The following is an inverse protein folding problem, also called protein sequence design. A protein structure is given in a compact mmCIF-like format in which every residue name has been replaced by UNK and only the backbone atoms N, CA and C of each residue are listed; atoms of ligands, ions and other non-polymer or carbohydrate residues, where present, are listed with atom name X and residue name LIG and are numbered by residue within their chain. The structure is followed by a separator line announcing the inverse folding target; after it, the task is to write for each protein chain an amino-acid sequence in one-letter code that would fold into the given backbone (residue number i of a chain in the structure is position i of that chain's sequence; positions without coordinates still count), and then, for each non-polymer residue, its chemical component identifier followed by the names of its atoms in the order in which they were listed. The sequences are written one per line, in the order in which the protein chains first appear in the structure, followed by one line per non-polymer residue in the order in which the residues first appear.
data_IF_341088240938
#
_entry.id   IF_341088240938
#
_cell.length_a   1.000
_cell.length_b   1.000
_cell.length_c   1.000
_cell.angle_alpha   90.00
_cell.angle_beta   90.00
_cell.angle_gamma   90.00
#
_symmetry.space_group_name_H-M   'P 1'
#
loop_
_entity.id
_entity.type
_entity.pdbx_description
1 polymer ?
#
# COMPACT_ATOMS: atom_id res chain seq x y z
N UNK A 1 39.68 -38.51 12.60
CA UNK A 1 39.72 -36.99 13.08
C UNK A 1 38.21 -36.66 13.08
N UNK A 2 37.41 -37.46 14.20
CA UNK A 2 36.26 -37.61 14.91
C UNK A 2 35.19 -37.00 15.74
N UNK A 3 34.66 -35.44 15.25
CA UNK A 3 33.80 -35.19 16.10
C UNK A 3 33.01 -34.22 15.71
N UNK A 4 31.53 -33.99 14.81
CA UNK A 4 30.79 -33.30 14.44
C UNK A 4 29.71 -33.62 15.53
N UNK A 5 29.35 -34.77 15.53
CA UNK A 5 28.24 -35.13 16.23
C UNK A 5 27.59 -34.92 17.78
N UNK A 6 28.19 -33.87 18.40
CA UNK A 6 27.89 -33.51 19.51
C UNK A 6 27.03 -32.32 19.43
N UNK A 7 27.37 -31.59 18.22
CA UNK A 7 26.10 -30.67 17.94
C UNK A 7 24.67 -30.51 17.89
N UNK A 8 24.20 -31.75 17.42
CA UNK A 8 23.05 -32.06 16.94
C UNK A 8 22.48 -32.73 18.30
N UNK A 9 22.79 -33.07 19.22
CA UNK A 9 22.10 -33.41 20.68
C UNK A 9 21.73 -32.06 21.47
N UNK A 10 22.43 -31.10 21.28
CA UNK A 10 22.71 -29.95 22.47
C UNK A 10 21.19 -29.04 22.32
N UNK A 11 20.79 -29.17 20.43
CA UNK A 11 19.68 -28.54 20.38
C UNK A 11 18.22 -29.06 20.50
N UNK A 12 18.32 -30.50 21.27
CA UNK A 12 17.15 -31.52 21.48
C UNK A 12 16.92 -30.67 23.06
N UNK A 13 17.44 -30.16 23.60
CA UNK A 13 17.69 -29.88 25.49
C UNK A 13 16.91 -28.58 25.32
N UNK A 14 16.94 -27.67 24.53
CA UNK A 14 16.44 -26.18 24.71
C UNK A 14 14.76 -26.14 25.01
N UNK A 15 14.54 -25.89 26.64
CA UNK A 15 13.40 -26.35 26.88
C UNK A 15 12.46 -24.71 26.56
N UNK A 16 11.73 -25.40 25.67
CA UNK A 16 10.67 -24.75 25.40
C UNK A 16 10.07 -23.85 26.82
N UNK A 17 10.09 -22.40 26.67
CA UNK A 17 9.86 -21.09 27.57
C UNK A 17 8.88 -21.16 27.04
N UNK A 18 7.24 -21.99 27.43
CA UNK A 18 6.06 -20.99 27.24
C UNK A 18 5.87 -20.00 27.54
N UNK A 19 6.03 -18.80 26.95
CA UNK A 19 5.58 -17.65 26.93
C UNK A 19 3.79 -17.75 27.38
N UNK A 20 3.60 -18.00 28.86
CA UNK A 20 2.30 -17.72 29.22
C UNK A 20 1.97 -16.19 28.97
N UNK A 21 1.36 -16.07 27.44
CA UNK A 21 0.94 -14.78 27.68
C UNK A 21 -0.56 -14.31 28.73
N UNK A 22 0.20 -13.90 29.77
CA UNK A 22 -0.29 -13.68 31.05
C UNK A 22 -0.42 -11.88 30.87
N UNK A 23 -1.21 -11.54 29.82
CA UNK A 23 -1.67 -10.46 30.04
C UNK A 23 -3.51 -9.92 30.13
N UNK A 24 -3.43 -10.06 30.83
CA UNK A 24 -4.75 -9.93 31.64
C UNK A 24 -5.34 -8.46 32.83
N UNK A 25 -3.97 -7.66 32.72
CA UNK A 25 -4.07 -6.89 33.84
C UNK A 25 -3.89 -5.29 33.61
N UNK A 26 -3.98 -4.99 32.05
CA UNK A 26 -4.01 -3.62 31.81
C UNK A 26 -5.32 -2.89 31.53
N UNK A 27 -6.70 -3.55 31.11
CA UNK A 27 -7.48 -2.89 30.70
C UNK A 27 -8.91 -2.61 32.04
N UNK A 28 -8.40 -2.66 33.36
CA UNK A 28 -8.98 -1.92 34.63
C UNK A 28 -8.33 -0.97 35.22
N UNK A 29 -7.39 -0.88 35.20
CA UNK A 29 -6.80 0.84 35.08
C UNK A 29 -7.60 1.59 34.09
N UNK A 30 -7.92 1.56 33.01
CA UNK A 30 -8.17 2.92 32.53
C UNK A 30 -9.69 3.04 32.43
N UNK A 31 -10.68 2.23 32.87
CA UNK A 31 -11.91 2.55 33.66
C UNK A 31 -11.85 3.35 34.72
N UNK A 32 -11.07 3.48 35.62
CA UNK A 32 -10.86 4.11 36.78
C UNK A 32 -10.50 5.84 36.51
N UNK A 33 -10.06 6.00 35.56
CA UNK A 33 -9.99 7.40 35.09
C UNK A 33 -11.07 8.31 34.86
N UNK A 34 -11.95 7.51 34.21
CA UNK A 34 -13.45 7.72 33.81
C UNK A 34 -14.68 8.01 34.78
N UNK A 35 -14.36 8.29 36.34
CA UNK A 35 -15.06 8.11 37.06
C UNK A 35 -15.02 9.81 38.33
N UNK A 36 -13.52 10.49 37.08
CA UNK A 36 -13.15 11.28 38.86
C UNK A 36 -13.21 12.84 37.72
N UNK A 37 -13.87 12.81 36.79
CA UNK A 37 -14.14 14.01 36.23
C UNK A 37 -16.03 13.97 35.50
N UNK A 38 -16.88 13.42 36.84
CA UNK A 38 -17.63 14.17 36.81
C UNK A 38 -17.91 15.51 37.40
N UNK A 39 -18.16 16.41 36.70
CA UNK A 39 -18.79 17.73 37.10
C UNK A 39 -18.48 18.66 38.80
N UNK A 40 -17.58 19.26 38.68
CA UNK A 40 -17.41 20.34 39.74
C UNK A 40 -18.72 21.55 38.63
N UNK A 41 -19.87 20.91 38.86
CA UNK A 41 -20.94 22.23 38.48
C UNK A 41 -20.90 22.79 39.37
N UNK A 42 -20.49 24.40 39.08
CA UNK A 42 -21.33 25.40 39.18
C UNK A 42 -22.17 25.51 40.25
N UNK A 43 -21.93 25.53 41.70
CA UNK A 43 -23.12 26.07 42.48
C UNK A 43 -22.49 27.32 43.14
N UNK A 44 -21.77 28.16 42.64
CA UNK A 44 -21.98 29.12 43.04
C UNK A 44 -23.32 29.46 42.92
N UNK A 45 -24.21 29.41 44.07
CA UNK A 45 -25.40 30.12 44.47
C UNK A 45 -24.58 31.24 45.35
N UNK A 46 -24.31 32.38 43.98
CA UNK A 46 -24.53 33.59 44.38
C UNK A 46 -26.43 34.00 44.25
N UNK A 47 -26.55 33.84 45.60
CA UNK A 47 -27.76 34.76 45.81
C UNK A 47 -27.39 35.83 45.71
N UNK A 48 -27.66 36.39 44.32
CA UNK A 48 -27.95 37.57 44.48
C UNK A 48 -29.60 37.69 44.76
N UNK A 49 -29.84 38.05 45.51
CA UNK A 49 -30.96 38.78 46.04
C UNK A 49 -31.14 39.69 45.14
N UNK A 50 -31.69 39.64 44.15
CA UNK A 50 -32.67 40.85 43.66
C UNK A 50 -33.40 41.25 44.48
N UNK A 51 -33.22 41.93 45.37
CA UNK A 51 -34.31 42.69 46.44
C UNK A 51 -33.73 43.48 45.25
N UNK A 52 -34.69 43.74 44.00
CA UNK A 52 -35.70 44.76 43.63
C UNK A 52 -35.90 45.59 44.70
N UNK A 53 -35.38 46.48 45.11
CA UNK A 53 -35.02 47.83 45.69
C UNK A 53 -35.59 48.63 44.20
N UNK A 54 -36.73 48.42 43.71
CA UNK A 54 -37.12 49.54 43.20
C UNK A 54 -37.29 50.74 43.49
N UNK A 55 -37.14 51.83 43.31
CA UNK A 55 -37.00 52.95 44.32
C UNK A 55 -38.09 53.24 44.23
N UNK A 56 -38.24 53.36 45.78
CA UNK A 56 -39.60 53.43 46.87
C UNK A 56 -40.09 54.59 46.21
N UNK A 57 -40.86 54.78 44.89
CA UNK A 57 -41.86 56.50 44.89
C UNK A 57 -41.83 56.93 46.25
N UNK A 58 -40.71 58.07 45.88
CA UNK A 58 -40.67 58.84 46.63
C UNK A 58 -42.18 60.26 46.21
N UNK A 59 -43.27 59.47 46.76
CA UNK A 59 -44.40 59.72 46.96
C UNK A 59 -44.06 61.24 47.53
N UNK A 60 -44.51 62.67 47.12
CA UNK A 60 -44.84 63.54 48.15
C UNK A 60 -45.92 63.65 48.73
N UNK A 61 -45.36 63.60 49.71
CA UNK A 61 -46.74 63.64 50.73
C UNK A 61 -47.48 65.01 50.42
N UNK A 62 -48.18 64.90 49.77
CA UNK A 62 -49.14 66.26 49.56
C UNK A 62 -49.99 66.20 51.02
N UNK A 63 -49.22 67.11 51.79
CA UNK A 63 -50.68 67.68 52.72
C UNK A 63 -51.55 68.69 51.72
N UNK A 64 -52.62 67.84 51.91
CA UNK A 64 -54.00 68.76 51.43
C UNK A 64 -55.20 69.08 52.56
N UNK A 65 -54.45 70.46 52.88
CA UNK A 65 -55.42 71.21 53.86
C UNK A 65 -54.89 72.41 53.62
N UNK A 66 -56.10 72.73 52.76
CA UNK A 66 -57.20 73.32 52.67
C UNK A 66 -58.53 73.61 53.74
N UNK A 67 -57.68 75.43 53.37
CA UNK A 67 -59.08 76.23 53.98
C UNK A 67 -59.29 76.27 54.96
N UNK A 68 -59.27 77.35 55.46
CA UNK A 68 -60.52 77.99 56.02
C UNK A 68 -60.54 79.37 57.47
N UNK A 69 -60.66 80.94 57.28
CA UNK A 69 -60.79 81.47 58.35
C UNK A 69 -60.10 82.73 58.44
N UNK A 70 -60.67 83.93 57.45
CA UNK A 70 -61.08 84.83 58.29
C UNK A 70 -61.06 85.70 59.01
N UNK A 71 -60.08 86.46 58.13
CA UNK A 71 -60.57 88.10 58.72
C UNK A 71 -60.31 88.96 59.74
N UNK A 72 -59.49 89.90 60.15
CA UNK A 72 -60.14 90.85 60.71
C UNK A 72 -58.50 91.29 60.86
N UNK A 73 -58.53 92.51 59.99
CA UNK A 73 -58.66 94.11 60.57
C UNK A 73 -57.39 94.61 61.95
N UNK A 74 -56.51 94.79 61.57
CA UNK A 74 -55.50 95.34 62.35
C UNK A 74 -54.36 95.79 61.65
N UNK A 75 -53.89 97.27 61.08
CA UNK A 75 -53.25 97.90 60.37
C UNK A 75 -51.80 97.98 61.79
N UNK A 76 -51.06 97.07 61.28
CA UNK A 76 -49.48 96.88 62.39
C UNK A 76 -48.37 96.57 61.21
N UNK A 77 -48.14 97.80 60.24
CA UNK A 77 -47.00 97.63 59.95
C UNK A 77 -45.69 97.02 60.66
N UNK A 78 -45.22 96.12 59.07
CA UNK A 78 -44.23 95.15 58.84
C UNK A 78 -43.17 95.19 59.98
N UNK A 79 -42.68 94.04 60.17
CA UNK A 79 -41.50 93.74 60.72
C UNK A 79 -41.16 92.26 62.01
N UNK A 80 -41.76 92.18 62.31
CA UNK A 80 -41.93 90.81 62.71
C UNK A 80 -42.37 89.24 61.92
N UNK A 81 -42.09 89.64 60.74
CA UNK A 81 -42.17 88.71 59.67
C UNK A 81 -40.52 87.84 59.48
N UNK A 82 -39.63 88.51 59.46
CA UNK A 82 -38.07 88.50 59.27
C UNK A 82 -37.87 87.38 60.08
N UNK A 83 -38.25 87.27 61.36
CA UNK A 83 -37.47 85.82 62.20
C UNK A 83 -37.60 85.10 61.75
N UNK A 84 -39.23 84.31 61.45
CA UNK A 84 -39.52 83.46 61.30
C UNK A 84 -39.23 82.83 60.27
N UNK A 85 -39.10 84.00 59.29
CA UNK A 85 -38.83 83.71 57.42
C UNK A 85 -37.18 83.28 57.42
N UNK A 86 -36.51 83.71 58.41
CA UNK A 86 -35.21 83.69 58.70
C UNK A 86 -35.11 82.18 59.16
N UNK A 87 -35.57 81.89 59.89
CA UNK A 87 -35.79 80.52 60.95
C UNK A 87 -36.08 79.73 60.09
N UNK A 88 -37.14 79.86 59.24
CA UNK A 88 -37.68 79.07 57.71
C UNK A 88 -36.51 78.57 57.12
N UNK A 89 -35.60 79.81 56.35
CA UNK A 89 -34.50 79.78 55.37
C UNK A 89 -33.60 78.75 56.38
N UNK A 90 -32.95 78.76 57.03
CA UNK A 90 -32.01 78.28 57.93
C UNK A 90 -32.18 77.31 57.81
N UNK A 91 -33.79 76.47 58.26
CA UNK A 91 -34.44 74.96 58.46
C UNK A 91 -34.28 74.36 56.89
N UNK A 92 -34.59 75.57 55.67
CA UNK A 92 -34.56 74.75 53.90
C UNK A 92 -33.40 74.46 53.99
N UNK A 93 -32.07 75.27 54.22
CA UNK A 93 -30.61 75.58 54.23
C UNK A 93 -30.50 74.39 54.71
N UNK A 94 -30.63 74.14 55.88
CA UNK A 94 -30.04 72.46 57.02
C UNK A 94 -30.19 71.83 55.89
N UNK A 95 -31.34 71.73 55.05
CA UNK A 95 -32.10 70.48 54.72
C UNK A 95 -31.41 70.33 53.59
N UNK A 96 -31.20 71.59 52.72
CA UNK A 96 -29.86 71.59 51.74
C UNK A 96 -29.20 71.06 51.82
N UNK A 97 -28.19 71.13 53.08
CA UNK A 97 -26.82 71.08 53.29
C UNK A 97 -26.84 69.60 53.57
N UNK A 98 -28.26 68.80 54.04
CA UNK A 98 -28.02 67.05 54.67
C UNK A 98 -27.95 66.81 53.34
N UNK A 99 -29.16 67.11 52.26
CA UNK A 99 -29.42 66.31 51.08
C UNK A 99 -28.02 66.33 50.25
N UNK A 100 -27.28 67.87 50.20
CA UNK A 100 -25.82 67.59 49.42
C UNK A 100 -25.18 66.95 49.92
N UNK A 101 -24.45 66.48 51.56
CA UNK A 101 -23.62 65.81 52.20
C UNK A 101 -24.57 63.89 52.02
N UNK A 102 -25.68 63.96 51.43
CA UNK A 102 -25.81 62.52 51.14
C UNK A 102 -25.88 62.45 49.94
N UNK A 103 -25.96 63.13 49.17
CA UNK A 103 -25.12 62.93 47.92
C UNK A 103 -23.65 62.87 47.33
N UNK A 104 -23.18 63.85 48.18
CA UNK A 104 -21.47 63.73 48.26
C UNK A 104 -21.10 62.30 48.71
N UNK A 105 -21.72 61.97 49.98
CA UNK A 105 -21.35 60.80 50.24
C UNK A 105 -21.87 59.39 49.44
N UNK A 106 -22.85 59.51 49.00
CA UNK A 106 -23.34 58.57 47.91
C UNK A 106 -22.31 58.52 46.42
N UNK A 107 -21.69 59.81 46.10
CA UNK A 107 -20.92 60.01 45.08
C UNK A 107 -19.59 59.32 45.29
N UNK A 108 -18.73 59.32 46.60
CA UNK A 108 -17.81 58.81 47.30
C UNK A 108 -17.78 57.53 47.09
N UNK A 109 -18.87 56.48 47.20
CA UNK A 109 -19.37 55.14 47.48
C UNK A 109 -19.93 55.20 46.18
N UNK A 110 -19.82 55.70 45.28
CA UNK A 110 -19.93 55.29 43.86
C UNK A 110 -18.55 55.69 43.02
N UNK A 111 -17.80 56.24 43.79
CA UNK A 111 -16.67 56.14 42.94
C UNK A 111 -15.25 54.99 43.45
N UNK A 112 -15.76 54.82 44.86
CA UNK A 112 -14.57 53.89 45.45
C UNK A 112 -15.44 52.51 44.65
N UNK A 113 -16.62 52.42 44.69
CA UNK A 113 -17.51 51.46 43.60
C UNK A 113 -16.64 51.28 42.45
N UNK A 114 -16.56 51.65 41.22
CA UNK A 114 -16.39 52.35 40.13
C UNK A 114 -14.24 52.00 39.75
N UNK A 115 -13.86 52.06 40.75
CA UNK A 115 -12.25 51.80 41.57
C UNK A 115 -12.08 50.53 41.44
N UNK A 116 -13.17 49.58 42.61
CA UNK A 116 -12.88 48.45 43.14
C UNK A 116 -13.15 47.17 41.52
N UNK A 117 -14.11 47.66 40.90
CA UNK A 117 -14.40 47.30 39.77
C UNK A 117 -13.16 47.22 38.68
N UNK A 118 -12.63 48.65 38.34
CA UNK A 118 -11.88 48.38 37.72
C UNK A 118 -10.60 47.98 38.14
N UNK A 119 -10.12 47.63 39.30
CA UNK A 119 -8.55 47.37 40.17
C UNK A 119 -8.78 45.31 40.00
N UNK A 120 -10.42 44.74 39.86
CA UNK A 120 -11.07 43.57 39.41
C UNK A 120 -10.72 43.35 38.06
N UNK A 121 -11.26 44.73 37.32
CA UNK A 121 -11.06 43.89 35.75
C UNK A 121 -9.80 43.90 35.55
N UNK A 122 -8.91 45.20 35.53
CA UNK A 122 -7.09 44.91 35.54
C UNK A 122 -6.50 43.95 36.34
N UNK A 123 -6.73 42.67 37.19
CA UNK A 123 -7.00 41.55 37.67
C UNK A 123 -6.85 40.43 36.65
N UNK A 124 -8.36 40.44 36.59
CA UNK A 124 -8.55 39.44 35.56
C UNK A 124 -8.18 39.95 33.86
N UNK A 125 -8.16 40.52 33.47
CA UNK A 125 -6.84 40.87 32.29
C UNK A 125 -5.52 40.81 32.27
N UNK A 126 -4.96 40.78 33.47
CA UNK A 126 -3.62 40.32 34.06
C UNK A 126 -3.66 38.77 33.77
N UNK A 127 -4.53 37.94 34.82
CA UNK A 127 -4.53 36.62 34.33
C UNK A 127 -4.93 35.85 33.71
N UNK A 128 -5.66 36.48 32.56
CA UNK A 128 -5.80 35.99 31.15
C UNK A 128 -4.84 36.10 30.54
N UNK A 129 -3.91 37.25 30.90
CA UNK A 129 -2.75 37.57 29.87
C UNK A 129 -1.48 36.42 29.80
N UNK A 130 -1.66 36.41 31.72
CA UNK A 130 -0.69 35.26 31.90
C UNK A 130 -0.97 33.81 31.59
N UNK A 131 -2.05 33.43 31.63
CA UNK A 131 -2.74 32.62 32.03
C UNK A 131 -2.47 31.83 29.96
N UNK A 132 -2.82 32.98 28.71
CA UNK A 132 -2.55 32.80 27.40
C UNK A 132 -1.20 32.58 27.23
N UNK A 133 -0.25 33.44 27.81
CA UNK A 133 0.88 33.29 27.74
C UNK A 133 1.77 31.89 27.97
N UNK A 134 1.12 31.77 29.23
CA UNK A 134 1.57 30.00 29.57
C UNK A 134 0.60 29.30 28.23
N UNK A 135 -0.20 29.22 28.09
CA UNK A 135 -0.29 28.05 27.00
C UNK A 135 0.24 28.35 25.82
N UNK A 136 0.59 29.38 25.05
CA UNK A 136 0.83 29.81 23.93
C UNK A 136 3.31 28.89 24.47
N UNK A 137 3.11 28.92 25.74
CA UNK A 137 4.62 28.52 26.13
C UNK A 137 4.44 27.09 25.93
N UNK A 138 3.57 26.85 26.80
CA UNK A 138 3.01 25.24 26.68
C UNK A 138 3.15 24.33 24.87
N UNK A 139 2.11 25.09 23.88
CA UNK A 139 2.47 24.78 22.66
C UNK A 139 2.96 24.68 21.77
N UNK A 140 4.22 25.55 22.22
CA UNK A 140 5.41 25.48 21.92
C UNK A 140 6.38 24.59 21.98
N UNK A 141 6.60 24.37 23.36
CA UNK A 141 7.29 23.58 23.86
C UNK A 141 6.53 21.85 23.29
N UNK A 142 5.43 21.18 22.93
CA UNK A 142 4.98 20.11 22.78
C UNK A 142 5.53 20.26 21.20
N UNK A 143 5.11 21.27 20.21
CA UNK A 143 5.52 21.65 18.83
C UNK A 143 7.11 21.13 18.88
N UNK A 144 8.08 21.77 19.68
CA UNK A 144 9.26 21.50 19.62
C UNK A 144 9.73 19.89 19.99
N UNK A 145 9.13 19.29 20.70
CA UNK A 145 8.73 18.37 21.41
C UNK A 145 9.09 16.92 20.25
N UNK A 146 7.11 17.26 19.29
CA UNK A 146 7.20 16.56 18.39
C UNK A 146 8.30 16.91 17.35
N UNK A 147 8.62 18.06 16.83
CA UNK A 147 9.59 17.99 15.92
C UNK A 147 11.25 17.55 16.10
N UNK A 148 11.32 17.55 17.86
CA UNK A 148 12.72 16.70 18.15
C UNK A 148 12.40 14.94 17.90
N UNK A 149 11.48 14.73 17.94
CA UNK A 149 10.89 13.20 17.91
C UNK A 149 10.60 12.64 16.30
N UNK A 150 9.91 13.93 15.71
CA UNK A 150 9.89 13.31 14.23
C UNK A 150 11.71 13.38 13.24
N UNK A 151 12.86 14.21 14.09
CA UNK A 151 13.52 14.16 13.57
C UNK A 151 14.78 13.09 13.91
N UNK A 152 14.32 12.73 15.27
CA UNK A 152 15.07 11.23 15.89
C UNK A 152 14.29 10.34 14.59
N UNK A 153 13.21 9.88 14.79
CA UNK A 153 12.58 9.06 13.60
C UNK A 153 13.04 9.17 12.20
N UNK A 154 13.46 10.25 11.40
CA UNK A 154 13.66 10.27 10.80
C UNK A 154 15.09 10.10 10.48
N UNK A 155 15.96 10.68 11.32
CA UNK A 155 17.09 9.85 11.15
C UNK A 155 17.69 8.33 11.30
N UNK A 156 16.92 8.06 12.13
CA UNK A 156 17.04 6.55 12.51
C UNK A 156 16.17 5.82 10.95
N UNK A 157 15.95 6.03 10.57
CA UNK A 157 15.14 5.64 9.05
C UNK A 157 15.99 6.09 8.13
N UNK A 158 16.54 7.00 7.98
CA UNK A 158 17.99 7.30 7.23
C UNK A 158 18.76 6.45 7.24
N UNK A 159 19.32 6.19 8.77
CA UNK A 159 20.70 5.25 8.86
C UNK A 159 20.41 4.01 8.58
N UNK A 160 18.75 3.30 9.09
CA UNK A 160 18.33 2.27 8.68
C UNK A 160 18.72 1.86 7.12
N UNK A 161 18.19 2.66 6.26
CA UNK A 161 18.19 2.64 4.83
C UNK A 161 19.59 2.83 4.02
N UNK A 162 20.76 3.58 5.16
CA UNK A 162 21.70 3.61 4.77
C UNK A 162 22.46 2.39 5.15
N UNK A 163 22.53 1.60 6.02
CA UNK A 163 22.46 0.23 6.09
C UNK A 163 22.12 -0.69 5.17
N UNK A 164 21.54 -0.57 4.99
CA UNK A 164 20.54 -1.71 4.19
C UNK A 164 21.27 -1.59 2.40
N UNK A 165 21.10 0.22 2.25
CA UNK A 165 21.75 0.54 0.94
C UNK A 165 23.39 0.10 0.80
N UNK A 166 24.16 -0.16 2.38
CA UNK A 166 25.75 -0.35 2.01
C UNK A 166 25.45 -1.83 2.18
N UNK A 167 24.68 -2.93 2.67
CA UNK A 167 24.76 -4.35 2.09
C UNK A 167 24.20 -5.08 0.59
N UNK A 168 23.47 -3.96 0.05
CA UNK A 168 23.23 -3.87 -1.55
C UNK A 168 24.35 -4.79 -1.87
N UNK A 169 25.72 -4.10 -2.12
CA UNK A 169 26.78 -4.55 -3.18
C UNK A 169 27.75 -6.00 -2.68
N UNK A 170 27.35 -6.07 -1.46
CA UNK A 170 27.59 -7.55 -0.74
C UNK A 170 26.65 -8.62 -1.43
N UNK A 171 25.32 -8.05 -0.54
CA UNK A 171 24.26 -9.12 -1.76
C UNK A 171 24.36 -9.17 -2.99
N UNK A 172 24.64 -8.40 -3.97
CA UNK A 172 24.98 -8.44 -5.10
C UNK A 172 25.62 -9.06 -5.74
N UNK A 173 26.90 -9.16 -4.64
CA UNK A 173 28.23 -9.57 -5.26
C UNK A 173 27.97 -10.89 -5.05
N UNK A 174 27.20 -11.69 -3.76
CA UNK A 174 26.97 -13.00 -3.73
C UNK A 174 26.24 -13.52 -4.73
N UNK A 175 25.35 -12.74 -4.98
CA UNK A 175 24.13 -13.39 -6.05
C UNK A 175 25.05 -13.39 -7.59
N UNK A 176 25.43 -12.67 -8.13
CA UNK A 176 26.42 -12.79 -8.93
C UNK A 176 27.62 -13.98 -8.96
N UNK A 177 27.96 -14.29 -7.64
CA UNK A 177 28.99 -15.26 -7.80
C UNK A 177 28.24 -17.16 -7.50
N UNK A 178 27.06 -16.37 -7.34
CA UNK A 178 26.47 -18.07 -7.13
C UNK A 178 25.71 -17.97 -8.27
N UNK A 179 25.72 -17.46 -9.17
CA UNK A 179 24.69 -17.30 -10.75
C UNK A 179 26.05 -17.80 -11.20
N UNK A 180 27.35 -17.39 -11.36
CA UNK A 180 28.55 -17.49 -11.90
C UNK A 180 28.09 -19.21 -11.85
N UNK A 181 28.76 -19.21 -10.65
CA UNK A 181 28.36 -20.65 -10.26
C UNK A 181 27.65 -21.62 -10.96
N UNK A 182 26.48 -20.93 -11.10
CA UNK A 182 25.22 -21.90 -11.34
C UNK A 182 25.25 -22.13 -13.09
N UNK A 183 26.12 -21.22 -13.65
CA UNK A 183 26.34 -20.80 -15.38
C UNK A 183 27.62 -22.25 -14.99
N UNK A 184 28.26 -22.13 -14.35
CA UNK A 184 29.29 -22.77 -15.05
C UNK A 184 28.95 -24.54 -14.45
N UNK A 185 27.88 -24.37 -13.97
CA UNK A 185 27.16 -25.77 -14.00
C UNK A 185 26.44 -26.23 -14.91
N UNK A 186 25.65 -25.09 -15.49
CA UNK A 186 25.28 -25.46 -16.61
C UNK A 186 26.19 -25.68 -18.17
N UNK A 187 27.47 -24.98 -17.90
CA UNK A 187 28.49 -25.08 -19.01
C UNK A 187 28.71 -26.53 -18.97
N UNK A 188 29.13 -27.28 -17.72
CA UNK A 188 29.79 -28.44 -17.43
C UNK A 188 28.73 -29.38 -17.99
N UNK A 189 27.45 -29.25 -17.55
CA UNK A 189 26.04 -30.01 -17.83
C UNK A 189 26.08 -30.21 -19.90
N UNK A 190 26.01 -29.16 -20.70
CA UNK A 190 25.85 -28.43 -21.94
C UNK A 190 27.45 -29.48 -22.41
N UNK A 191 28.67 -29.49 -21.58
CA UNK A 191 29.52 -30.24 -22.41
C UNK A 191 29.56 -31.85 -22.22
N UNK A 192 28.89 -32.10 -21.20
CA UNK A 192 28.43 -33.52 -21.19
C UNK A 192 27.96 -34.13 -21.94
N UNK A 193 26.67 -33.10 -22.21
CA UNK A 193 25.86 -33.53 -23.55
C UNK A 193 26.80 -33.33 -24.99
N UNK A 194 27.52 -32.40 -25.30
CA UNK A 194 27.96 -32.04 -26.39
C UNK A 194 29.60 -33.98 -26.36
N UNK A 195 29.92 -34.17 -25.44
CA UNK A 195 30.82 -35.17 -25.03
C UNK A 195 30.13 -36.61 -25.73
N UNK A 196 28.80 -37.16 -25.04
CA UNK A 196 27.54 -37.82 -25.02
C UNK A 196 26.77 -37.73 -26.55
N UNK A 197 26.92 -36.82 -27.14
CA UNK A 197 26.59 -36.65 -29.14
C UNK A 197 28.08 -36.96 -29.64
N UNK A 198 28.87 -36.71 -29.48
CA UNK A 198 30.40 -37.03 -30.02
C UNK A 198 30.65 -38.60 -30.06
N UNK A 199 30.50 -39.08 -28.77
CA UNK A 199 29.87 -40.73 -29.35
C UNK A 199 28.83 -41.53 -29.13
N UNK A 200 27.51 -40.62 -29.30
CA UNK A 200 26.46 -41.27 -29.61
C UNK A 200 26.71 -41.80 -30.86
N UNK A 201 26.24 -43.17 -30.94
CA UNK A 201 25.65 -44.14 -32.53
C UNK A 201 25.14 -43.49 -33.12
N UNK A 202 25.65 -42.94 -34.50
CA UNK A 202 25.02 -42.44 -35.60
C UNK A 202 23.68 -43.55 -35.77
N UNK A 203 22.46 -43.46 -35.39
CA UNK A 203 21.26 -44.29 -35.19
C UNK A 203 21.49 -44.27 -36.70
N UNK A 204 21.19 -43.42 -37.42
CA UNK A 204 20.93 -43.29 -39.09
C UNK A 204 22.15 -44.54 -39.88
N UNK A 205 23.03 -44.00 -39.28
CA UNK A 205 24.25 -44.90 -40.44
C UNK A 205 24.10 -46.19 -39.30
N UNK A 206 23.50 -46.50 -38.39
CA UNK A 206 23.49 -48.23 -38.32
C UNK A 206 22.39 -48.77 -38.65
N UNK A 207 21.19 -48.01 -38.85
CA UNK A 207 20.22 -48.19 -39.43
C UNK A 207 20.48 -48.44 -41.17
N UNK A 208 21.00 -47.23 -41.79
CA UNK A 208 21.27 -48.03 -42.95
C UNK A 208 22.28 -48.87 -43.45
N UNK A 209 23.46 -49.29 -42.29
CA UNK A 209 24.14 -50.77 -41.82
C UNK A 209 23.13 -51.88 -41.78
N UNK A 210 22.33 -51.55 -41.07
CA UNK A 210 21.01 -52.91 -40.84
C UNK A 210 20.15 -53.09 -41.97
N UNK A 211 19.76 -52.25 -43.02
CA UNK A 211 18.88 -52.09 -44.10
C UNK A 211 19.75 -52.91 -44.86
N UNK A 212 21.22 -52.73 -45.08
CA UNK A 212 22.20 -53.58 -45.97
C UNK A 212 22.50 -54.99 -45.28
N UNK A 213 22.66 -55.07 -44.40
CA UNK A 213 22.78 -56.49 -43.68
C UNK A 213 21.36 -57.01 -43.99
N UNK A 214 20.15 -57.04 -43.33
CA UNK A 214 19.30 -57.53 -44.04
C UNK A 214 18.58 -57.82 -45.13
N UNK A 215 19.29 -56.79 -46.32
CA UNK A 215 18.95 -57.36 -47.68
C UNK A 215 20.26 -58.52 -47.88
N UNK A 216 21.27 -57.95 -47.41
CA UNK A 216 22.50 -59.20 -48.06
C UNK A 216 22.14 -60.59 -47.56
N UNK A 217 21.51 -59.95 -46.17
CA UNK A 217 20.76 -61.86 -46.04
C UNK A 217 19.33 -62.66 -46.27
N UNK A 218 18.85 -61.37 -46.89
CA UNK A 218 17.46 -62.04 -47.56
C UNK A 218 18.23 -62.88 -48.96
N UNK A 219 19.16 -62.00 -49.63
CA UNK A 219 19.61 -62.74 -50.93
C UNK A 219 20.04 -64.43 -50.79
N UNK A 220 21.24 -64.04 -49.54
CA UNK A 220 21.74 -65.30 -49.39
C UNK A 220 20.78 -66.17 -48.99
N UNK A 221 19.67 -66.23 -47.89
CA UNK A 221 18.85 -67.39 -48.10
C UNK A 221 17.82 -67.51 -49.11
N UNK A 222 17.56 -66.66 -49.71
CA UNK A 222 16.60 -67.11 -51.29
C UNK A 222 17.85 -67.87 -51.51
N UNK A 223 19.20 -67.65 -52.20
CA UNK A 223 19.49 -68.38 -53.07
C UNK A 223 20.19 -69.67 -52.37
N UNK A 224 20.58 -69.55 -50.67
CA UNK A 224 20.13 -71.13 -50.57
C UNK A 224 19.05 -72.34 -50.33
N UNK A 225 18.25 -71.11 -50.19
CA UNK A 225 16.53 -72.49 -50.69
C UNK A 225 16.97 -72.32 -52.12
N UNK A 226 16.95 -71.77 -52.96
CA UNK A 226 16.83 -72.04 -54.53
C UNK A 226 18.09 -72.98 -54.85
N UNK A 227 19.44 -72.92 -54.46
CA UNK A 227 20.20 -73.77 -54.60
C UNK A 227 19.58 -75.01 -54.35
N UNK A 228 18.84 -75.56 -53.13
CA UNK A 228 18.67 -76.93 -52.56
C UNK A 228 17.25 -77.13 -53.06
N UNK A 229 16.73 -75.73 -54.07
CA UNK A 229 15.30 -76.66 -54.40
C UNK A 229 15.98 -77.37 -55.99
N UNK A 230 16.92 -76.44 -56.88
CA UNK A 230 17.47 -76.65 -57.63
C UNK A 230 18.30 -78.07 -57.70
N UNK A 231 18.76 -78.82 -56.80
CA UNK A 231 19.40 -79.76 -56.27
C UNK A 231 18.35 -80.98 -56.17
N UNK A 232 17.09 -80.89 -55.32
CA UNK A 232 16.39 -81.69 -55.34
C UNK A 232 15.60 -81.84 -56.96
N UNK A 233 15.25 -80.80 -57.51
CA UNK A 233 14.87 -80.87 -58.57
C UNK A 233 15.65 -81.93 -59.70
N UNK A 234 17.08 -81.31 -60.01
CA UNK A 234 17.99 -82.34 -60.57
C UNK A 234 18.75 -83.64 -59.77
N UNK A 235 18.28 -83.91 -58.94
CA UNK A 235 18.64 -85.23 -58.73
C UNK A 235 16.74 -86.07 -58.61
N UNK A 236 15.54 -85.47 -58.66
CA UNK A 236 14.78 -86.14 -58.95
C UNK A 236 14.48 -86.11 -60.72
N UNK A 237 14.91 -85.48 -61.08
CA UNK A 237 15.29 -85.83 -62.77
C UNK A 237 16.24 -86.82 -62.88
N UNK A 238 17.34 -86.88 -62.50
CA UNK A 238 18.03 -88.02 -62.33
C UNK A 238 17.75 -89.31 -61.95
N UNK A 239 16.66 -89.52 -61.04
CA UNK A 239 15.98 -90.46 -60.81
C UNK A 239 14.93 -91.10 -61.75
N UNK A 240 14.17 -90.39 -62.29
CA UNK A 240 13.08 -90.64 -63.39
C UNK A 240 14.04 -90.76 -64.56
N UNK A 241 15.05 -90.77 -65.07
CA UNK A 241 16.27 -90.94 -65.98
C UNK A 241 16.50 -92.10 -65.71
N UNK A 242 17.04 -92.75 -64.71
CA UNK A 242 17.43 -93.91 -64.32
C UNK A 242 16.22 -94.83 -63.97
N UNK A 243 14.81 -94.27 -63.80
CA UNK A 243 14.13 -95.29 -63.80
C UNK A 243 13.19 -95.57 -64.89
N UNK A 244 13.11 -94.70 -65.37
CA UNK A 244 12.59 -94.40 -67.42
C UNK A 244 13.20 -95.34 -67.80
N UNK A 245 14.33 -95.70 -67.63
CA UNK A 245 15.10 -97.53 -68.21
C UNK A 245 15.01 -96.90 -69.91
N UNK A 246 16.10 -96.70 -70.28
CA UNK A 246 16.02 -95.90 -72.17
C UNK A 246 15.20 -95.95 -72.81
N UNK A 247 14.19 -94.68 -72.59
CA UNK A 247 13.52 -93.88 -72.97
C UNK A 247 14.57 -92.98 -73.72
N UNK A 248 14.06 -92.47 -75.08
CA UNK A 248 14.76 -92.18 -76.54
C UNK A 248 14.87 -90.60 -76.09
N UNK A 249 16.42 -89.77 -75.90
CA UNK A 249 16.59 -88.36 -75.53
C UNK A 249 15.61 -87.49 -76.51
N UNK A 250 15.28 -87.49 -77.18
CA UNK A 250 14.35 -86.89 -78.29
C UNK A 250 13.31 -86.20 -78.34
N UNK A 251 12.56 -86.99 -77.09
CA UNK A 251 11.14 -86.17 -76.56
C UNK A 251 10.92 -84.95 -75.76
N UNK A 252 12.46 -84.46 -76.16
CA UNK A 252 12.88 -83.34 -75.03
C UNK A 252 11.85 -81.98 -75.29
N UNK A 253 10.62 -81.93 -76.15
CA UNK A 253 9.64 -81.08 -75.82
C UNK A 253 8.19 -82.11 -75.03
N UNK A 254 8.78 -82.19 -74.05
CA UNK A 254 7.37 -83.08 -73.30
C UNK A 254 7.05 -81.62 -72.53
N UNK A 255 5.14 -81.36 -72.39
CA UNK A 255 4.84 -79.98 -71.77
C UNK A 255 5.03 -80.43 -70.69
N UNK A 256 5.52 -81.93 -69.73
CA UNK A 256 5.52 -82.01 -68.07
C UNK A 256 6.98 -81.12 -67.80
N UNK A 257 8.31 -81.19 -68.85
CA UNK A 257 8.91 -80.49 -68.43
C UNK A 257 8.65 -78.94 -68.27
N UNK A 258 8.20 -78.42 -69.07
CA UNK A 258 8.07 -76.88 -69.31
C UNK A 258 7.05 -76.13 -68.45
N UNK A 259 5.98 -77.09 -68.17
CA UNK A 259 4.92 -76.84 -66.69
C UNK A 259 5.76 -76.96 -65.52
N UNK A 260 7.05 -77.96 -65.46
CA UNK A 260 7.61 -78.13 -64.11
C UNK A 260 8.92 -76.53 -64.05
N UNK A 261 9.11 -76.37 -65.62
CA UNK A 261 10.13 -75.29 -65.13
C UNK A 261 9.32 -73.60 -64.75
N UNK A 262 7.78 -73.51 -65.21
CA UNK A 262 6.87 -72.49 -64.83
C UNK A 262 6.86 -72.63 -63.45
N UNK A 263 6.15 -73.72 -63.01
CA UNK A 263 6.16 -74.02 -61.52
C UNK A 263 7.19 -74.24 -60.74
N UNK A 264 8.33 -74.25 -61.27
CA UNK A 264 9.69 -74.08 -60.31
C UNK A 264 10.01 -72.02 -60.49
N UNK A 265 9.79 -71.81 -60.90
CA UNK A 265 9.74 -69.96 -61.63
C UNK A 265 8.79 -69.40 -60.71
N UNK A 266 7.92 -69.60 -60.49
CA UNK A 266 6.65 -69.34 -59.52
C UNK A 266 6.80 -69.94 -58.37
N UNK A 267 7.01 -71.02 -57.67
CA UNK A 267 8.00 -71.17 -56.80
C UNK A 267 9.20 -70.74 -56.15
N UNK A 268 9.83 -70.04 -56.40
CA UNK A 268 11.07 -68.98 -56.67
C UNK A 268 10.31 -67.75 -56.48
N UNK A 269 9.78 -67.11 -56.98
CA UNK A 269 9.34 -65.86 -56.48
C UNK A 269 8.34 -66.12 -55.47
N UNK A 270 8.05 -66.96 -55.09
CA UNK A 270 7.14 -67.73 -53.38
C UNK A 270 8.13 -67.45 -52.60
N UNK A 271 9.33 -68.22 -52.91
CA UNK A 271 10.36 -68.39 -51.74
C UNK A 271 11.33 -67.46 -51.97
N UNK A 272 11.31 -66.51 -52.19
CA UNK A 272 11.76 -64.93 -52.23
C UNK A 272 10.57 -63.81 -51.57
N UNK A 273 9.89 -64.26 -52.02
CA UNK A 273 8.59 -63.16 -50.46
C UNK A 273 8.85 -63.79 -49.13
N UNK A 274 8.49 -65.25 -49.09
CA UNK A 274 8.56 -65.49 -48.07
C UNK A 274 10.01 -65.61 -46.93
N UNK A 275 11.13 -65.34 -47.94
CA UNK A 275 12.27 -65.47 -47.59
C UNK A 275 12.33 -63.73 -46.82
N UNK A 276 12.11 -62.82 -47.33
CA UNK A 276 11.64 -61.35 -47.35
C UNK A 276 10.95 -61.15 -46.02
N UNK A 277 10.42 -61.86 -45.74
CA UNK A 277 8.77 -62.07 -44.91
C UNK A 277 9.36 -62.58 -43.54
N UNK A 278 10.21 -63.71 -43.69
CA UNK A 278 11.27 -64.15 -42.87
C UNK A 278 12.29 -63.35 -42.31
N UNK A 279 13.11 -62.99 -43.05
CA UNK A 279 14.30 -62.08 -42.68
C UNK A 279 13.57 -60.56 -41.98
N UNK A 280 12.63 -59.94 -42.74
CA UNK A 280 11.84 -58.66 -42.60
C UNK A 280 11.72 -59.12 -40.62
N UNK A 281 11.26 -60.04 -40.83
CA UNK A 281 10.12 -60.29 -39.42
C UNK A 281 11.40 -60.66 -38.26
N UNK A 282 12.19 -61.29 -38.50
CA UNK A 282 13.30 -61.98 -37.80
C UNK A 282 14.33 -61.05 -37.04
N UNK A 283 14.58 -60.21 -38.35
CA UNK A 283 15.70 -59.71 -37.74
C UNK A 283 15.39 -57.95 -38.58
N UNK A 284 14.63 -57.65 -39.16
CA UNK A 284 14.42 -56.22 -39.82
C UNK A 284 13.30 -55.48 -39.11
N UNK A 285 12.58 -55.79 -38.42
CA UNK A 285 11.57 -55.30 -37.42
C UNK A 285 12.08 -55.09 -36.06
N UNK A 286 13.07 -56.25 -35.47
CA UNK A 286 13.41 -56.33 -34.28
C UNK A 286 14.87 -55.14 -33.99
N UNK A 287 15.67 -55.00 -35.05
CA UNK A 287 16.63 -53.78 -35.26
C UNK A 287 16.06 -52.82 -35.48
N UNK A 288 15.19 -52.67 -36.17
CA UNK A 288 13.81 -51.30 -36.50
C UNK A 288 13.51 -50.93 -35.34
N UNK A 289 12.65 -51.34 -34.34
CA UNK A 289 12.04 -51.42 -33.38
C UNK A 289 13.38 -50.68 -32.39
N UNK A 290 14.65 -51.69 -32.34
CA UNK A 290 15.53 -51.49 -31.09
C UNK A 290 16.29 -50.29 -31.32
N UNK A 291 16.29 -49.71 -32.85
CA UNK A 291 16.68 -48.26 -33.28
C UNK A 291 16.13 -47.28 -33.42
N UNK A 292 14.63 -47.78 -32.93
CA UNK A 292 13.63 -46.57 -32.80
C UNK A 292 13.30 -46.05 -31.53
N UNK A 293 13.77 -47.55 -30.34
CA UNK A 293 13.52 -47.41 -28.80
C UNK A 293 15.67 -46.34 -28.56
N UNK A 294 16.31 -46.33 -29.42
CA UNK A 294 17.56 -45.81 -28.87
C UNK A 294 17.36 -44.63 -29.10
N UNK A 295 16.89 -44.37 -30.80
CA UNK A 295 16.70 -43.03 -31.06
C UNK A 295 15.12 -42.33 -29.77
N UNK A 296 14.17 -42.84 -29.19
CA UNK A 296 13.30 -41.91 -28.36
C UNK A 296 14.04 -42.07 -26.90
N UNK A 297 15.00 -42.72 -26.49
CA UNK A 297 15.66 -42.53 -25.34
C UNK A 297 16.61 -41.31 -25.53
N UNK A 298 17.35 -41.32 -26.60
CA UNK A 298 18.30 -39.72 -26.59
C UNK A 298 17.63 -38.99 -26.90
N UNK A 299 16.40 -39.15 -27.23
CA UNK A 299 16.03 -37.50 -27.40
C UNK A 299 15.14 -37.06 -26.10
N UNK A 300 14.33 -38.06 -25.52
CA UNK A 300 14.09 -37.97 -24.57
C UNK A 300 15.10 -38.01 -23.07
N UNK A 301 16.35 -38.40 -23.32
CA UNK A 301 17.38 -37.71 -22.38
C UNK A 301 17.51 -35.97 -22.64
N UNK A 302 18.12 -35.99 -23.98
CA UNK A 302 18.15 -34.61 -24.76
C UNK A 302 16.78 -33.49 -24.23
N UNK A 303 15.82 -33.94 -24.07
CA UNK A 303 14.63 -33.19 -23.52
C UNK A 303 14.80 -32.85 -22.11
N UNK A 304 15.30 -33.72 -21.45
CA UNK A 304 15.43 -33.74 -19.93
C UNK A 304 16.42 -32.90 -19.79
N UNK A 305 17.86 -32.92 -20.41
CA UNK A 305 18.69 -32.09 -19.92
C UNK A 305 18.24 -30.70 -20.45
N UNK A 306 17.91 -30.24 -21.33
CA UNK A 306 17.24 -29.12 -22.07
C UNK A 306 16.04 -28.45 -20.98
N UNK A 307 15.33 -29.08 -20.50
CA UNK A 307 14.20 -28.93 -19.25
C UNK A 307 15.10 -28.30 -18.11
N UNK A 308 15.95 -28.50 -17.92
CA UNK A 308 17.11 -28.42 -16.21
C UNK A 308 17.55 -27.32 -17.28
N UNK A 309 18.21 -27.03 -18.43
CA UNK A 309 18.92 -26.00 -18.66
C UNK A 309 17.77 -24.79 -18.09
N UNK A 310 17.11 -25.04 -18.94
CA UNK A 310 15.80 -24.24 -19.16
C UNK A 310 14.77 -23.75 -17.87
N UNK A 311 14.96 -24.42 -17.12
CA UNK A 311 14.44 -24.48 -15.21
C UNK A 311 15.58 -23.70 -14.72
N UNK A 312 16.70 -23.67 -14.70
CA UNK A 312 17.48 -23.38 -14.10
C UNK A 312 17.84 -21.86 -14.62
N UNK A 313 17.83 -21.66 -16.15
CA UNK A 313 17.75 -20.63 -16.27
C UNK A 313 16.58 -19.44 -16.18
N UNK A 314 15.74 -20.19 -15.81
CA UNK A 314 14.32 -19.23 -15.37
C UNK A 314 14.70 -19.00 -13.73
N UNK A 315 15.45 -19.78 -12.84
CA UNK A 315 15.52 -19.53 -11.51
C UNK A 315 16.64 -18.53 -11.33
N UNK A 316 17.51 -18.05 -12.28
CA UNK A 316 18.31 -16.99 -12.32
C UNK A 316 17.85 -16.10 -12.54
N UNK A 317 16.80 -16.03 -13.65
CA UNK A 317 16.57 -14.61 -14.24
C UNK A 317 15.41 -14.36 -12.96
N UNK A 318 14.69 -15.08 -12.63
CA UNK A 318 13.62 -14.98 -11.61
C UNK A 318 14.52 -13.89 -9.88
N UNK A 319 15.24 -14.90 -10.21
CA UNK A 319 16.57 -14.34 -8.83
C UNK A 319 17.23 -12.68 -8.98
N UNK A 320 17.29 -12.67 -10.27
CA UNK A 320 17.75 -11.07 -10.77
C UNK A 320 16.92 -10.48 -10.77
N UNK A 321 15.13 -10.69 -11.06
CA UNK A 321 14.38 -9.59 -11.14
C UNK A 321 13.64 -9.31 -9.72
N UNK A 322 13.92 -10.21 -8.64
CA UNK A 322 13.48 -10.28 -7.18
C UNK A 322 14.33 -9.17 -6.57
N UNK A 323 15.72 -9.62 -7.55
CA UNK A 323 16.99 -8.84 -6.84
C UNK A 323 16.50 -6.98 -7.46
N UNK A 324 16.44 -6.58 -8.08
CA UNK A 324 16.18 -5.57 -9.19
C UNK A 324 14.89 -4.84 -8.61
N UNK A 325 13.99 -5.22 -8.55
CA UNK A 325 12.44 -4.52 -7.31
C UNK A 325 13.23 -4.59 -6.08
N UNK A 326 13.98 -5.25 -5.89
CA UNK A 326 14.41 -4.76 -4.26
C UNK A 326 15.12 -3.67 -4.19
N UNK A 327 16.23 -3.63 -5.36
CA UNK A 327 16.98 -2.08 -5.32
C UNK A 327 15.76 -0.96 -5.52
N UNK A 328 15.11 -0.99 -6.52
CA UNK A 328 14.29 -0.12 -7.15
C UNK A 328 13.27 0.27 -5.79
N UNK A 329 12.61 -0.22 -5.22
CA UNK A 329 12.40 -0.11 -3.84
C UNK A 329 12.74 0.50 -2.80
N UNK A 330 14.42 -0.31 -2.34
CA UNK A 330 15.04 1.05 -2.04
C UNK A 330 15.50 1.97 -2.08
N UNK A 331 15.97 2.05 -3.66
CA UNK A 331 15.36 3.61 -4.08
C UNK A 331 14.64 4.77 -4.19
N UNK A 332 13.27 3.81 -4.16
CA UNK A 332 12.08 5.14 -3.90
C UNK A 332 12.08 5.53 -2.74
N UNK A 333 12.15 4.82 -1.62
CA UNK A 333 12.24 4.79 0.04
C UNK A 333 13.10 6.01 0.33
N UNK A 334 14.46 6.07 -0.32
CA UNK A 334 15.42 6.95 -0.45
C UNK A 334 14.89 7.90 -0.67
N UNK A 335 14.69 8.22 -1.93
CA UNK A 335 14.15 9.04 -2.69
C UNK A 335 12.67 10.02 -1.96
N UNK A 336 11.81 9.27 -1.21
CA UNK A 336 10.66 9.62 -0.32
C UNK A 336 11.44 10.37 1.27
N UNK A 337 12.20 9.71 1.74
CA UNK A 337 12.83 9.77 2.89
C UNK A 337 13.88 11.43 2.35
N UNK A 338 14.31 11.66 1.16
CA UNK A 338 14.71 12.87 1.14
C UNK A 338 14.19 14.26 1.21
N UNK A 339 13.18 13.44 0.32
CA UNK A 339 11.52 14.46 0.11
C UNK A 339 10.87 15.07 1.45
N UNK A 340 11.04 14.18 2.46
CA UNK A 340 10.78 14.35 4.03
C UNK A 340 11.37 15.44 4.42
N UNK A 341 12.76 14.74 4.56
CA UNK A 341 14.20 16.12 4.76
C UNK A 341 14.11 17.48 4.06
N UNK A 342 13.58 17.19 3.21
CA UNK A 342 13.30 18.52 1.94
C UNK A 342 12.64 19.00 3.04
N UNK A 343 11.41 19.20 2.95
CA UNK A 343 9.83 19.39 3.57
C UNK A 343 10.06 19.39 5.15
N UNK A 344 10.96 19.14 5.79
CA UNK A 344 11.42 19.78 7.19
C UNK A 344 12.05 20.22 7.18
N UNK A 345 13.38 20.41 6.51
CA UNK A 345 14.53 21.95 6.25
C UNK A 345 13.18 23.48 6.04
N UNK A 346 12.52 23.15 4.88
CA UNK A 346 11.38 23.94 4.55
C UNK A 346 10.81 24.64 5.88
N UNK A 347 10.15 23.64 6.80
CA UNK A 347 8.97 24.09 8.23
C UNK A 347 10.12 24.20 8.86
N UNK A 348 11.45 24.30 9.27
CA UNK A 348 12.16 25.03 10.16
C UNK A 348 12.66 26.05 9.84
N UNK A 349 12.86 26.09 8.58
CA UNK A 349 13.25 27.33 7.83
C UNK A 349 11.88 28.85 7.94
N UNK A 350 11.00 28.33 8.31
CA UNK A 350 9.69 29.15 8.28
C UNK A 350 9.07 29.75 9.22
N UNK A 351 9.97 28.37 10.42
CA UNK A 351 9.91 28.38 12.13
C UNK A 351 10.72 29.24 12.45
N UNK A 352 12.00 29.61 11.41
CA UNK A 352 13.31 30.83 12.19
C UNK A 352 12.98 31.85 13.03
N UNK A 353 13.50 32.22 13.87
CA UNK A 353 13.14 32.79 14.77
C UNK A 353 11.99 34.42 14.07
N UNK A 354 10.71 34.05 14.83
CA UNK A 354 9.80 34.99 14.28
C UNK A 354 10.36 36.21 14.98
N UNK A 355 11.49 36.79 14.30
CA UNK A 355 12.11 38.49 15.09
C UNK A 355 11.13 38.54 15.94
N UNK A 356 12.32 38.94 17.15
CA UNK A 356 12.06 39.88 18.34
C UNK A 356 10.38 40.66 18.33
N UNK A 357 9.37 40.17 18.99
CA UNK A 357 8.27 41.12 18.78
C UNK A 357 8.94 41.84 20.58
N UNK A 358 10.01 41.87 20.89
CA UNK A 358 10.55 42.87 21.71
C UNK A 358 10.38 44.27 21.85
N UNK A 359 10.29 45.19 20.39
CA UNK A 359 10.51 46.30 19.88
C UNK A 359 8.59 47.00 19.58
N UNK A 360 7.50 46.24 20.44
CA UNK A 360 6.06 46.90 20.77
C UNK A 360 6.15 46.99 21.96
N UNK A 361 7.32 47.09 22.86
CA UNK A 361 6.87 47.33 24.46
C UNK A 361 7.13 48.87 24.85
N UNK A 362 7.77 49.43 23.92
CA UNK A 362 7.84 51.14 24.38
C UNK A 362 6.45 52.45 23.95
N UNK A 363 5.56 51.76 23.09
CA UNK A 363 4.25 52.74 22.61
C UNK A 363 3.47 52.52 22.49
N UNK A 364 2.70 51.45 23.74
CA UNK A 364 0.83 50.91 22.98
C UNK A 364 0.26 51.10 24.02
N UNK A 365 0.46 52.27 25.46
CA UNK A 365 -0.70 51.95 26.18
C UNK A 365 -1.67 53.00 26.04
N UNK A 366 -1.83 52.63 24.53
CA UNK A 366 -3.18 52.94 24.29
C UNK A 366 -3.75 52.26 23.61
N UNK A 367 -4.65 51.60 23.53
CA UNK A 367 -6.31 50.77 22.94
C UNK A 367 -6.56 49.92 21.89
N UNK A 368 -5.00 49.47 21.75
CA UNK A 368 -5.00 48.56 20.62
C UNK A 368 -5.26 46.96 21.00
N UNK A 369 -5.74 46.65 21.83
CA UNK A 369 -6.67 45.29 21.82
C UNK A 369 -8.07 45.19 20.65
N UNK A 370 -8.57 46.74 19.92
CA UNK A 370 -9.18 46.18 18.84
C UNK A 370 -8.17 46.07 17.36
N UNK A 371 -6.90 45.50 17.35
CA UNK A 371 -6.12 45.12 16.65
C UNK A 371 -6.63 43.88 16.45
N UNK A 372 -6.23 42.86 17.23
CA UNK A 372 -6.56 41.72 16.80
C UNK A 372 -7.89 41.18 16.48
N UNK A 373 -8.90 41.71 17.70
CA UNK A 373 -10.21 41.37 17.33
C UNK A 373 -10.68 42.19 16.27
N UNK A 374 -10.28 43.52 15.56
CA UNK A 374 -10.29 43.96 14.56
C UNK A 374 -10.05 43.09 13.10
N UNK A 375 -8.81 42.46 13.11
CA UNK A 375 -8.18 41.62 12.14
C UNK A 375 -9.01 40.45 11.99
N UNK A 376 -9.63 39.63 12.77
CA UNK A 376 -10.29 38.41 13.24
C UNK A 376 -11.70 39.21 12.40
N UNK A 377 -12.25 40.08 12.90
CA UNK A 377 -13.52 40.57 12.58
C UNK A 377 -13.41 41.14 11.15
N UNK A 378 -12.33 41.57 10.35
CA UNK A 378 -12.05 41.83 9.07
C UNK A 378 -11.98 40.45 8.09
N UNK A 379 -11.52 39.96 8.85
CA UNK A 379 -11.15 38.24 8.00
C UNK A 379 -12.46 37.83 7.96
N UNK A 380 -13.46 37.67 9.12
CA UNK A 380 -15.03 37.32 8.99
C UNK A 380 -15.67 39.00 8.02
N UNK A 381 -15.49 39.66 7.60
CA UNK A 381 -16.26 40.48 7.28
C UNK A 381 -17.05 40.98 7.58
N UNK A 382 -16.94 41.29 8.97
CA UNK A 382 -17.97 42.01 9.93
C UNK A 382 -17.33 43.50 10.10
N UNK A 383 -18.20 44.22 10.11
CA UNK A 383 -18.00 45.64 9.95
C UNK A 383 -18.21 45.76 11.57
N UNK A 384 -16.50 46.71 11.99
CA UNK A 384 -16.21 47.05 13.30
C UNK A 384 -16.89 48.31 13.63
N UNK A 385 -17.81 48.91 13.00
CA UNK A 385 -18.39 50.36 13.71
C UNK A 385 -20.37 50.01 14.45
N UNK A 386 -19.56 49.72 15.98
CA UNK A 386 -20.73 49.14 16.69
C UNK A 386 -20.98 50.63 17.26
N UNK A 387 -21.61 50.99 17.40
CA UNK A 387 -22.15 52.21 18.82
C UNK A 387 -23.08 52.34 19.36
N UNK A 388 -24.72 52.03 18.16
CA UNK A 388 -25.58 51.52 18.25
C UNK A 388 -25.99 50.53 18.79
N UNK A 389 -27.14 50.39 19.96
CA UNK A 389 -27.78 49.01 20.55
C UNK A 389 -28.55 48.26 19.04
N UNK A 390 -28.84 48.94 18.85
CA UNK A 390 -29.57 48.75 16.89
C UNK A 390 -28.70 47.74 15.98
N UNK A 391 -27.35 48.11 16.33
CA UNK A 391 -26.26 47.30 15.12
C UNK A 391 -25.57 46.27 16.68
N UNK A 392 -25.99 46.27 17.75
CA UNK A 392 -25.94 44.96 17.91
C UNK A 392 -26.52 43.75 17.79
N UNK A 393 -28.04 44.05 17.52
CA UNK A 393 -28.76 43.01 17.01
C UNK A 393 -28.07 42.46 15.21
N UNK A 394 -27.77 43.83 14.74
CA UNK A 394 -27.29 43.02 13.19
C UNK A 394 -26.19 42.33 13.47
N UNK A 395 -25.67 42.96 14.22
CA UNK A 395 -24.21 41.90 14.34
C UNK A 395 -24.18 40.59 14.87
N UNK A 396 -25.02 40.54 15.97
CA UNK A 396 -25.35 38.61 16.27
C UNK A 396 -26.16 38.39 14.67
N UNK A 397 -27.36 38.97 14.00
CA UNK A 397 -27.78 38.20 12.81
C UNK A 397 -26.59 37.80 12.20
N UNK A 398 -25.55 38.49 11.67
CA UNK A 398 -24.51 38.44 11.04
C UNK A 398 -23.59 37.34 11.52
N UNK A 399 -23.08 37.22 12.95
CA UNK A 399 -22.64 35.97 13.07
C UNK A 399 -23.23 34.55 13.09
N UNK A 400 -24.19 34.61 13.25
CA UNK A 400 -25.17 33.63 13.20
C UNK A 400 -25.66 33.27 11.60
N UNK A 401 -25.44 34.23 10.94
CA UNK A 401 -25.13 33.75 9.58
C UNK A 401 -23.89 33.24 8.75
N UNK A 402 -23.07 33.80 9.20
CA UNK A 402 -21.77 33.43 9.38
C UNK A 402 -21.36 31.55 9.99
N UNK A 403 -22.25 31.68 11.02
CA UNK A 403 -21.68 30.04 11.66
C UNK A 403 -22.96 29.00 11.31
N UNK A 404 -23.91 29.35 10.10
CA UNK A 404 -25.12 28.95 9.37
C UNK A 404 -24.28 28.09 8.13
N UNK A 405 -23.49 29.79 7.62
CA UNK A 405 -22.47 29.34 6.43
C UNK A 405 -21.28 28.27 6.38
N UNK A 406 -20.60 28.23 7.85
CA UNK A 406 -19.57 28.06 8.12
C UNK A 406 -19.94 26.63 8.22
N UNK A 407 -21.38 25.86 8.97
CA UNK A 407 -22.21 24.57 9.29
C UNK A 407 -22.17 24.09 7.59
N UNK A 408 -22.67 25.46 6.97
CA UNK A 408 -23.38 24.47 5.86
C UNK A 408 -22.12 24.40 4.73
N UNK A 409 -20.93 25.00 4.98
CA UNK A 409 -19.70 24.76 4.05
C UNK A 409 -18.96 23.34 4.76
N UNK A 410 -19.52 23.23 6.61
CA UNK A 410 -18.56 22.01 6.85
C UNK A 410 -18.93 20.82 6.65
N UNK A 411 -20.33 20.87 6.19
CA UNK A 411 -21.68 19.89 6.18
C UNK A 411 -21.29 19.40 4.40
N UNK A 412 -21.04 20.18 3.41
CA UNK A 412 -20.93 19.93 2.42
C UNK A 412 -19.34 19.52 2.11
N UNK A 413 -18.51 20.03 2.63
CA UNK A 413 -17.18 19.36 2.56
C UNK A 413 -17.55 17.99 3.11
N UNK A 414 -17.86 17.28 4.38
CA UNK A 414 -18.63 16.01 4.48
C UNK A 414 -18.88 15.74 3.57
N UNK A 415 -20.13 15.78 3.19
CA UNK A 415 -20.73 15.06 2.20
C UNK A 415 -19.79 14.96 1.03
N UNK A 416 -19.02 15.40 0.26
CA UNK A 416 -18.10 15.60 -0.52
C UNK A 416 -17.19 14.59 -0.23
N UNK A 417 -16.35 14.65 0.49
CA UNK A 417 -15.32 13.34 1.38
C UNK A 417 -15.90 11.84 0.92
N UNK A 418 -17.30 11.90 1.69
CA UNK A 418 -17.74 10.92 1.54
C UNK A 418 -18.51 10.26 0.02
N UNK A 419 -18.62 11.42 -0.79
CA UNK A 419 -18.84 10.92 -2.24
C UNK A 419 -17.97 10.57 -2.92
N UNK A 420 -16.54 11.15 -2.33
CA UNK A 420 -15.42 10.93 -3.05
C UNK A 420 -14.71 8.75 -2.43
N UNK A 421 -14.92 9.35 -1.16
CA UNK A 421 -14.54 7.65 -0.85
C UNK A 421 -15.50 6.67 -1.12
N UNK A 422 -16.72 6.80 -1.68
CA UNK A 422 -17.71 5.56 -2.29
C UNK A 422 -17.30 5.70 -3.48
N UNK A 423 -17.08 6.71 -4.40
CA UNK A 423 -16.50 6.85 -5.82
C UNK A 423 -15.24 5.59 -6.12
N UNK A 424 -14.41 5.44 -5.18
CA UNK A 424 -13.23 5.15 -4.82
C UNK A 424 -13.55 3.71 -4.66
N UNK A 425 -14.20 3.40 -3.67
CA UNK A 425 -14.94 2.22 -3.04
C UNK A 425 -15.54 1.52 -4.43
N UNK A 426 -16.25 2.13 -4.95
CA UNK A 426 -16.92 1.54 -6.45
C UNK A 426 -15.76 1.20 -7.34
N UNK A 427 -14.89 2.08 -7.89
CA UNK A 427 -13.86 1.96 -8.39
C UNK A 427 -12.93 1.08 -8.56
N UNK A 428 -12.62 0.84 -6.88
CA UNK A 428 -11.93 -0.59 -6.02
C UNK A 428 -12.71 -2.33 -6.42
N UNK A 429 -13.85 -1.48 -6.63
CA UNK A 429 -15.07 -3.39 -6.52
C UNK A 429 -15.07 -3.33 -8.05
N UNK A 430 -14.68 -2.35 -9.26
CA UNK A 430 -15.07 -2.91 -10.84
C UNK A 430 -13.51 -3.29 -11.04
N UNK A 431 -12.66 -2.52 -10.75
CA UNK A 431 -11.50 -2.84 -10.92
C UNK A 431 -11.17 -4.86 -9.86
N UNK A 432 -11.91 -4.76 -9.03
CA UNK A 432 -11.48 -6.43 -8.50
C UNK A 432 -12.05 -7.61 -9.66
N UNK A 433 -13.50 -6.55 -9.70
CA UNK A 433 -14.22 -7.76 -10.68
C UNK A 433 -13.83 -8.17 -12.01
N UNK A 434 -13.09 -6.95 -12.67
CA UNK A 434 -12.17 -7.15 -13.60
C UNK A 434 -11.13 -8.12 -13.97
N UNK A 435 -10.66 -8.05 -12.61
CA UNK A 435 -9.15 -9.09 -12.01
C UNK A 435 -9.88 -10.22 -11.91
N UNK A 436 -10.82 -10.32 -11.58
CA UNK A 436 -11.79 -11.57 -11.69
C UNK A 436 -12.26 -12.31 -12.48
N UNK A 437 -12.74 -11.38 -13.70
CA UNK A 437 -12.99 -11.88 -15.14
C UNK A 437 -11.93 -11.90 -15.70
N UNK A 438 -10.78 -11.38 -15.71
CA UNK A 438 -9.85 -11.66 -16.38
C UNK A 438 -9.39 -12.94 -16.03
N UNK A 439 -8.91 -13.47 -14.63
CA UNK A 439 -8.70 -14.95 -13.95
C UNK A 439 -9.70 -15.90 -14.29
N UNK A 440 -11.64 -15.53 -14.75
CA UNK A 440 -11.71 -16.66 -14.94
C UNK A 440 -11.61 -16.65 -16.42
N UNK A 441 -11.50 -15.74 -17.40
CA UNK A 441 -11.49 -16.13 -18.70
C UNK A 441 -9.69 -16.66 -18.98
N UNK A 442 -8.97 -16.28 -18.24
CA UNK A 442 -7.40 -16.94 -18.54
C UNK A 442 -7.37 -18.51 -18.38
N UNK A 443 -8.39 -19.18 -18.47
CA UNK A 443 -8.45 -21.06 -18.45
C UNK A 443 -7.95 -21.05 -20.47
N UNK A 444 -8.43 -19.95 -21.14
CA UNK A 444 -8.40 -20.22 -22.48
C UNK A 444 -7.11 -19.04 -23.27
N UNK A 445 -6.69 -17.77 -22.64
CA UNK A 445 -6.00 -17.26 -22.96
C UNK A 445 -4.52 -17.44 -22.67
N UNK A 446 -4.15 -18.42 -22.06
CA UNK A 446 -3.17 -18.98 -21.28
C UNK A 446 -2.26 -19.73 -22.99
N UNK A 447 -3.33 -20.10 -23.65
CA UNK A 447 -2.81 -20.71 -25.06
C UNK A 447 -2.43 -19.57 -26.13
N UNK A 448 -3.32 -18.55 -26.24
CA UNK A 448 -3.40 -17.32 -26.61
C UNK A 448 -1.91 -16.31 -26.66
N UNK A 449 -1.62 -16.27 -25.08
CA UNK A 449 -0.25 -15.27 -24.44
C UNK A 449 0.93 -16.65 -25.02
N UNK A 450 0.59 -17.89 -24.95
CA UNK A 450 1.75 -19.02 -25.28
C UNK A 450 1.81 -18.81 -26.77
N UNK A 451 0.86 -18.91 -28.00
CA UNK A 451 1.11 -18.49 -29.33
C UNK A 451 1.58 -17.15 -29.33
N UNK A 452 1.37 -15.98 -28.87
CA UNK A 452 1.93 -14.56 -29.11
C UNK A 452 3.09 -14.62 -28.83
N UNK A 453 3.37 -15.66 -27.47
CA UNK A 453 5.44 -15.57 -27.01
C UNK A 453 6.27 -16.01 -28.36
N UNK A 454 5.28 -16.95 -28.41
CA UNK A 454 5.81 -18.48 -29.52
C UNK A 454 6.21 -17.67 -31.28
N UNK A 455 4.97 -16.40 -31.20
CA UNK A 455 5.10 -15.10 -32.54
C UNK A 455 6.28 -14.44 -31.89
N UNK A 456 6.20 -13.89 -30.98
CA UNK A 456 7.39 -12.94 -31.15
C UNK A 456 8.52 -13.87 -30.77
N UNK A 457 8.86 -14.78 -30.29
CA UNK A 457 10.21 -15.61 -30.42
C UNK A 457 10.81 -15.99 -32.10
N UNK A 458 9.67 -16.04 -32.61
CA UNK A 458 9.46 -16.48 -34.02
C UNK A 458 10.42 -15.46 -34.80
N UNK A 459 9.68 -14.04 -34.39
CA UNK A 459 10.18 -12.34 -35.12
C UNK A 459 11.29 -12.53 -34.81
N UNK A 460 11.91 -12.49 -33.59
CA UNK A 460 12.58 -11.83 -32.89
C UNK A 460 13.86 -12.77 -33.21
N UNK A 461 14.18 -14.33 -33.44
CA UNK A 461 14.96 -14.95 -34.67
C UNK A 461 14.82 -14.70 -35.84
N UNK A 462 14.01 -14.30 -36.30
CA UNK A 462 14.04 -13.67 -38.07
C UNK A 462 15.18 -12.49 -37.89
N UNK A 463 14.58 -11.67 -36.91
CA UNK A 463 15.39 -10.65 -37.03
C UNK A 463 17.01 -10.59 -36.56
N UNK A 464 16.79 -11.21 -36.04
CA UNK A 464 18.46 -11.56 -35.58
C UNK A 464 19.21 -12.54 -36.94
N UNK A 465 18.57 -13.37 -37.54
CA UNK A 465 19.05 -14.40 -38.70
C UNK A 465 19.32 -12.81 -39.81
N UNK A 466 18.75 -11.84 -39.86
CA UNK A 466 19.01 -10.65 -40.89
C UNK A 466 20.06 -9.60 -40.35
N UNK A 467 20.28 -9.25 -39.35
CA UNK A 467 21.47 -9.38 -38.62
C UNK A 467 23.04 -9.64 -39.20
N UNK A 468 22.83 -11.20 -38.97
CA UNK A 468 24.06 -11.97 -39.40
C UNK A 468 24.20 -12.26 -40.73
N UNK A 469 23.03 -11.42 -41.73
CA UNK A 469 24.01 -11.69 -43.06
C UNK A 469 23.77 -9.88 -43.77
#
# INVERSE_FOLDING_TARGET
MSRPEAWAAELAQAPLKQRTDSSSGETEALTSIKAGLLWADNACDDGVDSTLWGPEEWRPRREVGRTGSESNHNDSVLILSTDEESRLATQADEKRTAILEAQNNHLMRLASAKNAVNDRQAGHIHRLSQKHATELQHVNFINDQIFESLRTDLRDEVERLAKEVKSVPAVASGLLKADDRALAELNELSLSIGVKQEGALDVDELRGRADRLTRALHLFRAGAVKDRLDRIYLESLHAADVAAGTQDPRNVSDPAHSAAEEELNSLYEEVDDMVTMVVAHDHGNVLRVALQDIRHAQMQETRATNEKIYTRLCSLTEALERFSARVDTLQAQRHDLHELEAQLGLIESDNGPLRDPVTVVARAESNDRSTAAHALLQHLNISTHVRELSQIAELDKQLDGLARRLEQNSTQHIAQILRTSEQTADRRRVALESVSEALAIDGKDELAVRALAERIAATRAGVEGAQTR
#
